data_IF_684417826496
#
_entry.id   IF_684417826496
#
_cell.length_a   1.000
_cell.length_b   1.000
_cell.length_c   1.000
_cell.angle_alpha   90.00
_cell.angle_beta   90.00
_cell.angle_gamma   90.00
#
_symmetry.space_group_name_H-M   'P 1'
#
loop_
_entity.id
_entity.type
_entity.pdbx_description
1 polymer ?
#
# COMPACT_ATOMS: atom_id res chain seq x y z
N UNK A 1 -13.75 -21.31 18.45
CA UNK A 1 -12.18 -22.02 18.21
C UNK A 1 -11.23 -21.88 17.14
N UNK A 2 -10.13 -20.86 17.10
CA UNK A 2 -9.55 -20.71 15.78
C UNK A 2 -8.30 -22.32 16.22
N UNK A 3 -7.80 -22.63 15.15
CA UNK A 3 -6.87 -23.42 14.90
C UNK A 3 -5.44 -22.29 15.28
N UNK A 4 -4.22 -23.41 15.97
CA UNK A 4 -3.08 -22.93 16.34
C UNK A 4 -2.44 -22.91 15.58
N UNK A 5 -2.40 -23.01 14.39
CA UNK A 5 -1.82 -23.72 12.93
C UNK A 5 -2.69 -23.22 12.08
N UNK A 6 -2.29 -22.09 11.15
CA UNK A 6 -2.94 -21.26 10.37
C UNK A 6 -2.53 -21.64 9.02
N UNK A 7 -3.09 -22.09 8.10
CA UNK A 7 -2.47 -22.57 6.75
C UNK A 7 -2.02 -21.13 5.73
N UNK A 8 -1.43 -21.46 4.77
CA UNK A 8 -0.94 -20.37 3.63
C UNK A 8 -2.16 -20.01 3.14
N UNK A 9 -2.99 -20.44 3.14
CA UNK A 9 -4.61 -20.53 2.76
C UNK A 9 -5.04 -19.06 3.12
N UNK A 10 -4.84 -19.25 4.15
CA UNK A 10 -6.11 -18.65 5.36
C UNK A 10 -5.21 -17.43 6.20
N UNK A 11 -4.13 -17.44 6.31
CA UNK A 11 -3.10 -17.11 7.00
C UNK A 11 -3.05 -14.93 6.57
N UNK A 12 -3.49 -14.82 4.96
CA UNK A 12 -3.75 -13.39 4.97
C UNK A 12 -4.94 -13.26 5.17
N UNK A 13 -6.26 -13.91 5.56
CA UNK A 13 -7.36 -14.05 5.34
C UNK A 13 -8.08 -13.28 6.95
N UNK A 14 -7.01 -14.16 8.06
CA UNK A 14 -6.66 -13.89 9.17
C UNK A 14 -6.02 -12.60 9.57
N UNK A 15 -5.54 -12.14 8.88
CA UNK A 15 -5.43 -10.34 8.87
C UNK A 15 -5.65 -9.62 8.40
N UNK A 16 -6.67 -10.01 7.44
CA UNK A 16 -7.50 -8.87 6.64
C UNK A 16 -6.88 -8.20 5.51
N UNK A 17 -5.90 -8.87 5.03
CA UNK A 17 -4.82 -8.54 4.40
C UNK A 17 -4.86 -9.40 2.55
N UNK A 18 -4.23 -9.18 2.05
CA UNK A 18 -4.61 -9.62 0.53
C UNK A 18 -3.16 -10.85 0.24
N UNK A 19 -3.25 -11.37 -0.56
CA UNK A 19 -1.86 -12.89 -0.71
C UNK A 19 -0.65 -11.79 -1.03
N UNK A 20 -0.58 -11.21 -1.83
CA UNK A 20 0.14 -10.32 -2.40
C UNK A 20 1.40 -9.56 -0.79
N UNK A 21 0.35 -8.48 -0.36
CA UNK A 21 1.14 -7.97 0.45
C UNK A 21 1.76 -8.99 1.72
N UNK A 22 0.71 -10.04 1.57
CA UNK A 22 1.44 -11.49 2.53
C UNK A 22 2.35 -11.73 2.50
N UNK A 23 2.72 -12.05 1.56
CA UNK A 23 3.91 -12.66 0.82
C UNK A 23 5.40 -11.98 0.91
N UNK A 24 4.89 -10.45 0.76
CA UNK A 24 6.20 -9.74 0.80
C UNK A 24 6.16 -9.26 2.39
N UNK A 25 4.84 -8.50 3.07
CA UNK A 25 5.48 -7.79 4.54
C UNK A 25 5.36 -8.95 5.39
N UNK A 26 4.91 -9.96 5.63
CA UNK A 26 4.63 -10.85 6.76
C UNK A 26 5.74 -11.80 6.57
N UNK A 27 5.20 -12.77 5.29
CA UNK A 27 5.49 -14.23 5.14
C UNK A 27 7.46 -14.68 5.65
N UNK A 28 8.21 -12.92 5.32
CA UNK A 28 9.16 -13.74 5.11
C UNK A 28 10.10 -13.58 7.04
N UNK A 29 9.47 -12.61 7.69
CA UNK A 29 9.33 -12.49 9.18
C UNK A 29 8.54 -13.74 10.09
N UNK A 30 8.13 -14.47 9.43
CA UNK A 30 7.16 -15.58 10.35
C UNK A 30 8.11 -16.83 10.13
N UNK A 31 8.10 -17.91 11.13
CA UNK A 31 8.76 -18.78 10.41
C UNK A 31 7.62 -19.82 10.62
N UNK A 32 8.24 -20.36 9.62
CA UNK A 32 7.05 -21.44 8.60
C UNK A 32 7.05 -22.92 8.82
N UNK A 33 5.91 -23.64 9.39
CA UNK A 33 5.90 -24.62 9.69
C UNK A 33 5.62 -25.64 8.82
N UNK A 34 6.24 -26.74 8.11
CA UNK A 34 6.01 -27.26 7.20
C UNK A 34 4.72 -28.12 7.59
N UNK A 35 3.66 -29.01 7.08
CA UNK A 35 2.39 -29.90 7.45
C UNK A 35 2.38 -30.70 6.17
N UNK A 36 2.98 -32.60 6.62
CA UNK A 36 2.89 -33.49 5.17
C UNK A 36 4.54 -32.72 4.38
N UNK A 37 4.06 -33.54 3.16
CA UNK A 37 5.07 -33.39 2.00
C UNK A 37 5.06 -31.92 1.75
N UNK A 38 3.34 -31.20 0.92
CA UNK A 38 3.34 -29.85 0.50
C UNK A 38 2.90 -28.61 1.14
N UNK A 39 1.82 -29.13 2.25
CA UNK A 39 1.42 -28.14 3.18
C UNK A 39 2.39 -27.40 4.09
N UNK A 40 2.08 -26.01 3.86
CA UNK A 40 2.57 -24.87 5.28
C UNK A 40 1.59 -24.22 5.92
N UNK A 41 1.79 -24.16 7.36
CA UNK A 41 1.12 -23.21 8.21
C UNK A 41 1.92 -21.97 9.01
N UNK A 42 1.55 -21.35 9.65
CA UNK A 42 2.20 -20.46 10.48
C UNK A 42 1.31 -20.79 11.89
N UNK A 43 1.97 -20.14 13.32
CA UNK A 43 1.71 -20.18 13.95
C UNK A 43 0.86 -19.28 14.53
N UNK A 44 -0.59 -18.77 14.69
CA UNK A 44 -1.58 -18.01 15.39
C UNK A 44 -0.75 -16.89 16.16
N UNK A 45 0.36 -17.39 16.95
CA UNK A 45 0.74 -16.25 18.22
C UNK A 45 1.99 -15.64 17.22
N UNK A 46 2.76 -16.25 16.46
CA UNK A 46 3.57 -15.58 15.69
C UNK A 46 2.67 -14.16 14.71
N UNK A 47 1.74 -14.61 14.48
CA UNK A 47 0.95 -13.87 13.44
C UNK A 47 0.46 -12.73 14.47
N UNK A 48 0.29 -12.98 15.61
CA UNK A 48 -0.26 -12.50 16.37
C UNK A 48 0.58 -11.26 17.09
N UNK A 49 1.79 -11.79 17.48
CA UNK A 49 3.19 -10.86 17.54
C UNK A 49 3.16 -10.38 16.52
N UNK A 50 3.43 -10.00 15.17
CA UNK A 50 3.61 -9.68 14.15
C UNK A 50 2.55 -8.68 14.04
N UNK A 51 1.31 -8.62 14.04
CA UNK A 51 0.13 -7.51 14.42
C UNK A 51 0.71 -6.39 15.28
N UNK A 52 1.06 -6.96 16.45
CA UNK A 52 1.72 -5.89 17.71
C UNK A 52 2.64 -5.65 17.11
N UNK A 53 3.65 -5.92 16.38
CA UNK A 53 4.69 -5.28 16.37
C UNK A 53 4.60 -4.08 14.66
N UNK A 54 3.65 -4.19 13.97
CA UNK A 54 3.17 -3.58 12.68
C UNK A 54 1.88 -2.48 13.41
N UNK A 55 1.47 -2.59 14.23
CA UNK A 55 0.44 -1.56 15.02
C UNK A 55 1.40 -0.43 15.93
N UNK A 56 2.45 -0.90 16.32
CA UNK A 56 3.41 -0.60 16.90
C UNK A 56 4.38 0.37 15.75
N UNK A 57 4.61 -0.09 14.85
CA UNK A 57 5.26 1.03 13.74
C UNK A 57 4.42 1.89 13.12
N UNK A 58 3.03 1.56 12.42
CA UNK A 58 2.45 1.78 11.57
C UNK A 58 1.21 2.44 12.09
N UNK A 59 0.62 1.60 13.27
CA UNK A 59 -0.90 2.13 13.78
C UNK A 59 -0.56 3.66 13.76
N UNK A 60 -1.94 4.23 14.09
CA UNK A 60 -2.08 5.51 14.18
C UNK A 60 -2.78 5.54 15.48
N UNK A 61 -2.68 6.44 16.96
CA UNK A 61 -3.46 6.12 18.14
C UNK A 61 -4.87 6.76 17.67
N UNK A 62 -5.82 6.13 18.16
CA UNK A 62 -7.30 7.08 17.71
C UNK A 62 -7.30 7.99 18.58
N UNK A 63 -7.82 8.61 17.66
CA UNK A 63 -7.58 10.32 18.61
C UNK A 63 -8.39 10.60 19.43
N UNK A 64 -7.73 10.49 20.52
CA UNK A 64 -8.24 10.95 21.92
C UNK A 64 -9.01 12.53 21.78
N UNK A 65 -10.17 12.21 21.88
CA UNK A 65 -11.19 13.88 21.69
C UNK A 65 -11.43 14.13 20.54
N UNK A 66 -12.44 14.72 20.42
CA UNK A 66 -13.11 15.15 19.34
C UNK A 66 -12.33 16.53 18.87
N UNK A 67 -11.94 16.75 17.72
CA UNK A 67 -12.36 17.81 17.71
C UNK A 67 -13.13 18.09 17.35
N UNK A 68 -13.60 19.05 18.60
CA UNK A 68 -15.33 20.30 18.47
C UNK A 68 -15.06 20.06 17.19
N UNK A 69 -16.01 20.68 16.39
CA UNK A 69 -15.53 21.66 14.66
C UNK A 69 -15.51 22.85 15.95
N UNK A 70 -14.31 23.04 15.93
CA UNK A 70 -13.78 24.51 16.13
C UNK A 70 -14.24 25.33 14.93
N UNK A 71 -15.61 25.78 14.44
CA UNK A 71 -15.36 26.82 13.76
C UNK A 71 -14.42 27.80 13.85
N UNK A 72 -12.91 27.57 13.08
CA UNK A 72 -11.96 27.91 13.13
C UNK A 72 -12.61 29.33 11.99
N UNK A 73 -13.01 30.77 12.24
CA UNK A 73 -13.39 31.89 11.60
C UNK A 73 -12.23 31.81 10.24
N UNK A 74 -12.29 31.49 9.09
CA UNK A 74 -11.16 32.24 8.29
C UNK A 74 -10.37 33.14 8.42
N UNK A 75 -9.18 33.11 9.19
CA UNK A 75 -8.16 33.82 9.45
C UNK A 75 -7.47 33.96 7.62
N UNK A 76 -7.98 35.10 6.87
CA UNK A 76 -7.04 35.36 5.84
C UNK A 76 -5.66 34.65 5.41
N UNK A 77 -5.73 33.79 4.68
CA UNK A 77 -4.47 33.39 3.74
C UNK A 77 -3.48 34.49 3.97
N UNK A 78 -2.08 34.57 4.64
CA UNK A 78 -1.30 34.99 4.90
C UNK A 78 -0.30 34.20 3.57
N UNK A 79 -0.13 34.89 2.37
CA UNK A 79 0.58 34.54 1.08
C UNK A 79 2.06 34.22 1.35
N UNK A 80 2.74 33.38 0.89
CA UNK A 80 4.11 32.84 0.79
C UNK A 80 4.63 31.44 1.35
N UNK A 81 4.96 30.66 0.33
CA UNK A 81 4.86 30.51 -0.44
C UNK A 81 5.55 29.18 -1.17
N UNK A 82 5.62 28.67 -2.00
CA UNK A 82 5.99 27.82 -2.93
C UNK A 82 5.79 26.68 -2.56
N UNK A 83 4.40 25.86 -3.49
CA UNK A 83 4.20 24.49 -4.12
C UNK A 83 4.08 24.83 -5.75
N UNK A 84 5.11 23.80 -6.13
CA UNK A 84 5.53 23.25 -6.70
C UNK A 84 4.26 22.52 -7.82
N UNK A 85 2.83 23.52 -8.58
CA UNK A 85 1.89 22.87 -9.31
C UNK A 85 2.60 23.18 -11.06
N UNK A 86 3.18 22.04 -11.47
CA UNK A 86 3.90 22.22 -12.89
C UNK A 86 2.29 21.93 -13.58
N UNK A 87 1.71 22.94 -14.22
CA UNK A 87 0.61 22.84 -15.02
C UNK A 87 0.79 23.18 -16.47
N UNK A 88 2.08 22.91 -17.03
CA UNK A 88 2.25 23.34 -19.10
C UNK A 88 0.85 22.94 -19.55
N UNK A 89 0.21 23.64 -19.94
CA UNK A 89 -0.89 23.34 -20.84
C UNK A 89 0.13 23.04 -22.24
N UNK A 90 -0.66 21.94 -22.57
CA UNK A 90 0.41 21.38 -24.30
C UNK A 90 -0.62 21.82 -25.22
N UNK A 91 -0.35 22.55 -26.13
CA UNK A 91 -1.65 22.61 -27.01
C UNK A 91 -1.36 21.36 -28.06
N UNK A 92 -2.13 21.12 -28.80
CA UNK A 92 -3.15 20.09 -29.46
C UNK A 92 -1.93 19.79 -30.39
N UNK A 93 -1.23 20.57 -30.78
CA UNK A 93 -0.21 20.66 -31.98
C UNK A 93 0.73 19.59 -31.17
N UNK A 94 1.41 20.11 -29.99
CA UNK A 94 2.27 19.49 -29.46
C UNK A 94 2.07 17.87 -29.23
N UNK A 95 0.90 17.48 -28.93
CA UNK A 95 0.03 16.49 -29.18
C UNK A 95 0.33 15.63 -30.59
N UNK A 96 0.02 16.08 -31.34
CA UNK A 96 -0.27 15.05 -32.71
C UNK A 96 1.28 14.99 -33.53
N UNK A 97 2.21 16.00 -32.87
CA UNK A 97 3.50 15.87 -33.17
C UNK A 97 4.53 14.74 -32.90
N UNK A 98 3.76 14.30 -31.51
CA UNK A 98 4.61 12.76 -30.65
C UNK A 98 4.10 11.97 -31.17
N UNK A 99 2.41 11.88 -31.93
CA UNK A 99 1.69 10.69 -32.36
C UNK A 99 2.39 10.63 -33.80
N UNK A 100 2.59 11.56 -34.54
CA UNK A 100 3.43 11.29 -36.00
C UNK A 100 5.12 10.25 -35.74
N UNK A 101 5.83 10.80 -34.53
CA UNK A 101 6.70 10.42 -34.64
C UNK A 101 6.82 8.91 -33.79
N UNK A 102 5.73 9.17 -33.28
CA UNK A 102 5.27 7.03 -32.84
C UNK A 102 5.61 5.92 -34.02
N UNK A 103 4.33 6.88 -34.73
CA UNK A 103 4.19 6.01 -36.29
C UNK A 103 5.41 5.81 -36.96
N UNK A 104 5.98 7.00 -37.55
CA UNK A 104 7.03 6.88 -38.43
C UNK A 104 8.27 6.02 -37.92
N UNK A 105 8.03 5.58 -36.97
CA UNK A 105 9.14 4.51 -36.35
C UNK A 105 9.23 3.02 -37.03
N UNK A 106 8.90 2.70 -38.16
CA UNK A 106 8.67 1.76 -38.70
C UNK A 106 10.09 0.65 -38.29
N UNK A 107 9.89 -0.16 -38.11
CA UNK A 107 11.14 -1.52 -37.42
C UNK A 107 11.57 -1.46 -38.72
N UNK A 108 13.48 -1.28 -38.43
CA UNK A 108 13.95 -2.01 -39.51
C UNK A 108 14.48 -3.83 -39.33
N UNK A 109 13.77 -4.21 -40.21
CA UNK A 109 14.14 -5.90 -39.91
C UNK A 109 14.93 -6.24 -41.22
N UNK A 110 15.42 -7.08 -40.85
CA UNK A 110 17.39 -7.32 -41.25
C UNK A 110 16.97 -7.79 -43.17
#
# INVERSE_FOLDING_TARGET
MQPRLIRLRDAPNYLGMDRHRFNEEVRPYLMVVPIGEIGIAFDRLDLDAWVDDYKQCKGRPPLKGRPQWEEKKCLGSLNVGTFGTLTRKSTDAEFQKVLEQALSKKPNVS
#
